data_IF_942400250349
#
_entry.id   IF_942400250349
#
_cell.length_a   1.000
_cell.length_b   1.000
_cell.length_c   1.000
_cell.angle_alpha   90.00
_cell.angle_beta   90.00
_cell.angle_gamma   90.00
#
_symmetry.space_group_name_H-M   'P 1'
#
loop_
_entity.id
_entity.type
_entity.pdbx_description
1 polymer ?
#
# COMPACT_ATOMS: atom_id res chain seq x y z
N UNK A 1 5.62 -6.55 -33.14
CA UNK A 1 4.61 -7.42 -32.25
C UNK A 1 4.78 -6.34 -30.77
N UNK A 2 3.88 -4.87 -31.10
CA UNK A 2 3.08 -4.01 -30.57
C UNK A 2 1.66 -4.36 -29.45
N UNK A 3 2.54 -4.63 -28.87
CA UNK A 3 1.66 -5.10 -27.37
C UNK A 3 0.41 -3.85 -27.28
N UNK A 4 -0.53 -4.37 -26.77
CA UNK A 4 -2.06 -3.70 -26.70
C UNK A 4 -1.78 -2.22 -25.91
N UNK A 5 -1.76 -1.06 -25.96
CA UNK A 5 -1.90 -0.27 -25.24
C UNK A 5 -2.85 -0.36 -23.58
N UNK A 6 -4.35 -1.08 -24.03
CA UNK A 6 -5.23 -0.87 -22.84
C UNK A 6 -4.97 -2.21 -21.69
N UNK A 7 -4.04 -3.18 -22.36
CA UNK A 7 -3.53 -4.56 -21.58
C UNK A 7 -2.38 -3.87 -21.16
N UNK A 8 -1.62 -3.21 -21.02
CA UNK A 8 -0.88 -2.31 -20.44
C UNK A 8 -0.78 -1.58 -19.39
N UNK A 9 -2.33 -0.77 -19.60
CA UNK A 9 -2.93 -0.27 -19.02
C UNK A 9 -3.58 -0.78 -17.66
N UNK A 10 -4.00 -2.18 -17.77
CA UNK A 10 -4.68 -2.67 -16.76
C UNK A 10 -3.69 -3.45 -15.52
N UNK A 11 -2.67 -3.79 -16.63
CA UNK A 11 -1.10 -4.13 -15.43
C UNK A 11 -0.95 -3.20 -14.86
N UNK A 12 -1.02 -2.68 -15.24
CA UNK A 12 -0.48 -1.20 -13.93
C UNK A 12 -1.61 -0.88 -12.63
N UNK A 13 -2.29 -0.90 -13.38
CA UNK A 13 -3.88 -0.73 -12.06
C UNK A 13 -3.86 -1.86 -11.43
N UNK A 14 -3.81 -3.20 -11.64
CA UNK A 14 -3.97 -4.13 -11.28
C UNK A 14 -2.72 -4.39 -9.79
N UNK A 15 -1.81 -3.62 -10.30
CA UNK A 15 0.24 -3.55 -9.64
C UNK A 15 -0.45 -2.59 -8.07
N UNK A 16 -0.80 -1.85 -8.88
CA UNK A 16 -0.45 -0.76 -7.54
C UNK A 16 -2.21 -0.49 -6.89
N UNK A 17 -3.15 -1.69 -6.94
CA UNK A 17 -4.08 -2.07 -6.23
C UNK A 17 -3.86 -3.30 -5.67
N UNK A 18 -3.52 -3.68 -5.66
CA UNK A 18 -2.42 -4.76 -5.45
C UNK A 18 -1.53 -4.52 -3.96
N UNK A 19 -0.85 -3.50 -4.39
CA UNK A 19 0.21 -2.88 -3.86
C UNK A 19 -0.27 -2.18 -2.21
N UNK A 20 -1.21 -1.07 -3.01
CA UNK A 20 -2.31 -0.07 -1.66
C UNK A 20 -3.26 -0.92 -0.97
N UNK A 21 -3.46 -2.08 -1.67
CA UNK A 21 -3.99 -3.22 -0.86
C UNK A 21 -3.29 -4.07 0.53
N UNK A 22 -2.29 -4.30 0.14
CA UNK A 22 -1.00 -4.53 0.97
C UNK A 22 -1.14 -3.60 2.09
N UNK A 23 -0.43 -2.01 1.93
CA UNK A 23 -0.42 -1.35 2.95
C UNK A 23 -1.77 -0.74 3.76
N UNK A 24 -2.91 -1.34 3.15
CA UNK A 24 -4.58 -1.15 4.26
C UNK A 24 -4.56 -2.54 4.88
N UNK A 25 -4.01 -3.35 4.06
CA UNK A 25 -4.42 -4.66 5.27
C UNK A 25 -3.33 -4.66 6.64
N UNK A 26 -2.25 -4.00 6.67
CA UNK A 26 -1.29 -3.69 7.27
C UNK A 26 -1.98 -2.80 8.52
N UNK A 27 -2.08 -1.53 7.73
CA UNK A 27 -2.83 -0.33 8.60
C UNK A 27 -3.89 -1.07 9.76
N UNK A 28 -4.94 -1.88 9.03
CA UNK A 28 -5.76 -2.44 9.59
C UNK A 28 -5.56 -2.88 10.39
N UNK A 29 -4.51 -3.91 10.65
CA UNK A 29 -4.19 -4.92 11.47
C UNK A 29 -3.51 -4.08 12.73
N UNK A 30 -2.46 -3.45 12.56
CA UNK A 30 -2.13 -2.54 13.58
C UNK A 30 -2.77 -1.25 13.94
N UNK A 31 -3.99 -0.86 13.17
CA UNK A 31 -5.00 0.02 13.91
C UNK A 31 -5.55 -0.79 14.96
N UNK A 32 -6.09 -1.98 14.58
CA UNK A 32 -6.41 -3.30 15.62
C UNK A 32 -5.65 -3.19 17.13
N UNK A 33 -4.89 -3.79 16.65
CA UNK A 33 -3.75 -3.88 17.67
C UNK A 33 -3.53 -2.69 18.86
N UNK A 34 -3.84 -1.41 18.68
CA UNK A 34 -3.80 -0.43 18.79
C UNK A 34 -4.92 0.24 20.23
N UNK A 35 -6.29 -0.67 19.82
CA UNK A 35 -7.30 -0.82 20.21
C UNK A 35 -7.02 -1.52 21.92
N UNK A 36 -6.28 -3.22 21.31
CA UNK A 36 -6.61 -4.47 22.30
C UNK A 36 -5.37 -4.12 23.16
N UNK A 37 -4.17 -3.16 23.10
CA UNK A 37 -2.85 -3.41 23.98
C UNK A 37 -2.83 -2.38 25.20
N UNK A 38 -2.60 -3.01 26.08
CA UNK A 38 -2.44 -2.03 27.46
C UNK A 38 -1.29 -1.38 27.74
N UNK A 39 -0.27 -1.99 26.84
CA UNK A 39 1.15 -0.50 26.73
C UNK A 39 0.80 -0.16 25.36
N UNK A 40 0.80 1.45 25.66
CA UNK A 40 0.80 2.52 24.38
C UNK A 40 2.14 2.43 23.93
N UNK A 41 1.94 1.93 22.04
CA UNK A 41 2.94 2.42 21.51
C UNK A 41 3.70 3.67 21.77
N UNK A 42 4.53 4.41 21.70
CA UNK A 42 4.69 5.60 21.36
C UNK A 42 3.77 6.41 20.47
N UNK A 43 3.39 7.62 20.97
CA UNK A 43 2.28 8.13 20.07
C UNK A 43 2.93 8.93 18.81
N UNK A 44 4.11 8.52 18.37
CA UNK A 44 4.55 8.93 17.20
C UNK A 44 4.33 7.98 15.98
N UNK A 45 4.41 6.90 16.70
CA UNK A 45 4.26 5.64 15.94
C UNK A 45 2.16 5.77 15.39
N UNK A 46 1.49 5.38 16.58
CA UNK A 46 0.81 5.76 16.64
C UNK A 46 0.28 7.06 15.80
N UNK A 47 0.13 7.85 15.83
CA UNK A 47 0.03 9.17 14.90
C UNK A 47 0.44 8.74 13.07
N UNK A 48 1.77 8.18 13.11
CA UNK A 48 2.12 7.99 12.01
C UNK A 48 1.58 6.47 11.18
N UNK A 49 0.52 5.55 11.54
CA UNK A 49 0.08 4.83 11.36
C UNK A 49 -1.49 5.40 11.21
N UNK A 50 -1.95 5.91 11.90
CA UNK A 50 -3.10 7.03 11.66
C UNK A 50 -3.16 7.66 10.15
N UNK A 51 -1.95 8.45 9.89
CA UNK A 51 -1.83 9.25 8.64
C UNK A 51 -1.23 8.22 7.55
N UNK A 52 -0.95 7.26 7.64
CA UNK A 52 -1.06 6.43 6.77
C UNK A 52 -2.19 5.78 6.02
N UNK A 53 -3.16 5.50 6.99
CA UNK A 53 -4.26 5.36 6.75
C UNK A 53 -5.20 6.25 6.14
N UNK A 54 -5.08 7.83 6.96
CA UNK A 54 -5.72 8.38 6.02
C UNK A 54 -5.31 9.09 4.58
N UNK A 55 -3.91 8.54 4.27
CA UNK A 55 -3.63 8.76 2.86
C UNK A 55 -4.58 7.93 1.82
N UNK A 56 -4.54 6.67 2.70
CA UNK A 56 -5.02 5.58 1.66
C UNK A 56 -6.50 5.38 1.63
N UNK A 57 -6.96 5.66 2.72
CA UNK A 57 -8.72 6.29 2.67
C UNK A 57 -8.79 7.12 1.14
N UNK A 58 -8.42 8.17 1.30
CA UNK A 58 -8.37 9.18 0.28
C UNK A 58 -7.75 9.31 -0.97
N UNK A 59 -7.03 7.75 -1.67
CA UNK A 59 -6.41 7.36 -2.68
C UNK A 59 -7.64 7.14 -3.29
N UNK A 60 -7.70 7.24 -4.78
CA UNK A 60 -8.29 7.18 -5.87
C UNK A 60 -7.52 6.76 -7.23
N UNK A 61 -7.74 5.19 -6.94
CA UNK A 61 -7.39 4.71 -8.61
C UNK A 61 -8.06 5.03 -9.44
N UNK A 62 -7.92 5.88 -10.34
CA UNK A 62 -8.54 6.21 -11.78
C UNK A 62 -8.27 5.82 -12.62
N UNK A 63 -9.09 5.62 -13.87
CA UNK A 63 -8.80 4.83 -15.15
C UNK A 63 -7.91 5.70 -16.19
N UNK A 64 -7.26 6.48 -15.65
CA UNK A 64 -6.19 7.08 -15.91
C UNK A 64 -4.86 7.49 -14.83
N UNK A 65 -3.81 6.91 -15.14
CA UNK A 65 -2.39 7.37 -14.40
C UNK A 65 -2.06 8.72 -14.69
N UNK A 66 -2.69 9.80 -13.56
CA UNK A 66 -2.20 11.43 -13.36
C UNK A 66 -1.02 11.17 -13.00
N UNK A 67 -0.69 12.45 -13.05
CA UNK A 67 0.33 12.90 -12.02
C UNK A 67 0.23 12.74 -10.52
N UNK A 68 -1.01 12.73 -10.37
CA UNK A 68 -1.70 13.14 -8.94
C UNK A 68 -1.42 11.74 -8.30
N UNK A 69 -2.39 11.23 -8.87
CA UNK A 69 -1.93 9.84 -8.48
C UNK A 69 -1.25 8.96 -7.96
N UNK A 70 0.11 9.40 -8.89
CA UNK A 70 1.45 8.73 -9.00
C UNK A 70 2.08 9.21 -7.63
N UNK A 71 1.96 10.61 -7.45
CA UNK A 71 2.66 11.54 -6.24
C UNK A 71 2.21 10.55 -5.14
N UNK A 72 0.72 10.53 -5.14
CA UNK A 72 -0.17 10.00 -3.73
C UNK A 72 0.45 8.61 -3.69
N UNK A 73 0.39 8.03 -4.69
CA UNK A 73 1.63 6.56 -4.45
C UNK A 73 2.66 6.78 -3.63
N UNK A 74 3.53 7.56 -4.53
CA UNK A 74 4.73 7.56 -3.41
C UNK A 74 4.39 7.74 -2.13
N UNK A 75 3.76 9.40 -1.77
CA UNK A 75 3.57 9.53 -0.44
C UNK A 75 3.00 8.45 0.27
N UNK A 76 1.76 7.52 0.12
CA UNK A 76 1.50 6.26 1.04
C UNK A 76 2.84 5.13 0.61
N UNK A 77 3.40 5.21 -0.06
CA UNK A 77 5.02 4.49 0.15
C UNK A 77 6.01 4.97 0.80
N UNK A 78 6.30 6.11 1.29
CA UNK A 78 7.24 6.70 1.87
C UNK A 78 6.34 6.83 3.23
N UNK A 79 5.17 6.66 3.53
CA UNK A 79 5.07 6.35 4.86
C UNK A 79 4.89 5.16 5.42
N UNK A 80 4.25 4.31 4.65
CA UNK A 80 4.46 2.79 4.96
C UNK A 80 6.07 2.48 5.62
N UNK A 81 6.88 2.98 4.86
CA UNK A 81 8.22 2.69 5.21
C UNK A 81 8.90 3.20 6.38
N UNK A 82 7.73 4.57 6.75
CA UNK A 82 8.14 5.36 8.04
C UNK A 82 7.64 4.09 9.10
N UNK A 83 6.46 3.82 9.02
CA UNK A 83 5.41 3.08 9.69
C UNK A 83 6.78 2.07 10.22
N UNK A 84 6.95 1.18 9.14
CA UNK A 84 7.46 -0.67 9.22
C UNK A 84 9.25 -0.29 10.29
N UNK A 85 9.80 1.39 10.06
CA UNK A 85 10.57 1.30 10.59
C UNK A 85 10.54 1.76 11.96
N UNK A 86 9.45 2.59 12.36
CA UNK A 86 9.08 2.79 13.84
C UNK A 86 8.80 1.72 14.65
N UNK A 87 8.10 0.53 13.91
CA UNK A 87 7.65 -0.90 14.51
C UNK A 87 8.96 -2.02 14.30
N UNK A 88 9.80 -1.57 13.85
CA UNK A 88 10.79 -2.31 13.85
C UNK A 88 10.77 -3.78 12.87
N UNK A 89 10.04 -3.18 12.14
CA UNK A 89 9.20 -4.28 11.15
C UNK A 89 10.24 -4.18 9.72
N UNK A 90 11.42 -3.75 9.40
CA UNK A 90 12.27 -3.16 8.15
C UNK A 90 11.70 -3.57 7.15
N UNK A 91 12.14 -5.34 7.17
CA UNK A 91 11.65 -6.61 6.00
C UNK A 91 9.92 -6.32 5.97
N UNK A 92 9.53 -5.86 6.40
CA UNK A 92 8.12 -5.98 5.80
C UNK A 92 8.42 -5.00 4.55
N UNK A 93 8.25 -5.42 3.24
CA UNK A 93 7.96 -4.59 1.85
C UNK A 93 7.02 -5.44 1.10
N UNK A 94 6.26 -4.48 0.31
CA UNK A 94 5.42 -4.98 -0.70
C UNK A 94 6.25 -5.31 -1.60
N UNK A 95 6.09 -7.03 -1.69
CA UNK A 95 7.02 -7.72 -3.58
C UNK A 95 5.85 -8.17 -4.70
N UNK A 96 6.42 -7.18 -6.16
CA UNK A 96 5.75 -7.56 -6.78
C UNK A 96 5.55 -8.68 -7.85
N UNK A 97 6.79 -9.28 -6.41
CA UNK A 97 7.02 -10.86 -7.55
C UNK A 97 5.82 -11.63 -7.71
N UNK A 98 5.32 -11.85 -6.07
CA UNK A 98 4.59 -12.82 -6.04
C UNK A 98 2.99 -12.42 -6.94
N UNK A 99 2.79 -11.12 -6.96
CA UNK A 99 1.95 -10.59 -7.96
C UNK A 99 1.40 -11.18 -9.21
N UNK A 100 2.88 -10.96 -9.67
CA UNK A 100 3.19 -11.75 -11.43
C UNK A 100 2.66 -13.01 -11.34
N UNK A 101 3.33 -13.77 -10.53
CA UNK A 101 2.42 -14.93 -10.18
C UNK A 101 1.40 -15.34 -10.30
N UNK A 102 0.64 -14.65 -9.32
CA UNK A 102 -0.61 -15.30 -9.29
C UNK A 102 -1.08 -14.61 -10.46
N UNK A 103 -1.09 -13.29 -11.17
CA UNK A 103 -1.90 -13.28 -12.44
C UNK A 103 -1.79 -14.25 -13.37
N UNK A 104 -0.45 -14.88 -13.51
CA UNK A 104 -0.45 -16.04 -14.13
C UNK A 104 -1.14 -17.27 -14.19
N UNK A 105 -1.48 -17.85 -12.94
CA UNK A 105 -2.65 -18.93 -12.68
C UNK A 105 -3.65 -18.34 -12.96
N UNK A 106 -3.51 -19.21 -14.68
CA UNK A 106 -4.74 -19.14 -14.98
C UNK A 106 -6.07 -20.44 -14.30
N UNK A 107 -7.17 -19.67 -14.56
CA UNK A 107 -7.46 -20.86 -14.38
C UNK A 107 -8.91 -21.27 -15.48
#
# INVERSE_FOLDING_TARGET
>A
MTGDPLLRREVKGYEIGAEVGFYYGCYLLWREMLKTKTEQLPTRTEKSIMALGSLIEVYKLENSLDEKMLTDLQLIRAKFKVVTSLLGQKHLVFNETTVLEHKNMSF
#
